data_IF_601813165612
#
_entry.id   IF_601813165612
#
_cell.length_a   1.000
_cell.length_b   1.000
_cell.length_c   1.000
_cell.angle_alpha   90.00
_cell.angle_beta   90.00
_cell.angle_gamma   90.00
#
_symmetry.space_group_name_H-M   'P 1'
#
loop_
_entity.id
_entity.type
_entity.pdbx_description
1 polymer ?
#
# COMPACT_ATOMS: atom_id res chain seq x y z
N UNK A 1 -5.82 -17.71 -18.95
CA UNK A 1 -5.91 -16.14 -18.29
C UNK A 1 -5.80 -16.76 -17.09
N UNK A 2 -4.82 -16.41 -15.84
CA UNK A 2 -4.84 -16.43 -14.47
C UNK A 2 -6.20 -15.35 -14.16
N UNK A 3 -7.16 -16.01 -13.59
CA UNK A 3 -8.40 -15.07 -13.23
C UNK A 3 -7.56 -14.70 -11.98
N UNK A 4 -7.74 -12.79 -11.97
CA UNK A 4 -7.79 -11.88 -11.04
C UNK A 4 -9.18 -12.26 -9.78
N UNK A 5 -9.06 -12.50 -9.25
CA UNK A 5 -9.92 -12.08 -7.92
C UNK A 5 -9.63 -10.46 -7.47
N UNK A 6 -9.08 -10.36 -6.70
CA UNK A 6 -8.89 -9.22 -5.99
C UNK A 6 -7.89 -8.26 -6.64
N UNK A 7 -8.25 -6.44 -7.38
CA UNK A 7 -7.47 -5.39 -7.26
C UNK A 7 -7.31 -4.71 -6.19
N UNK A 8 -6.15 -4.60 -5.47
CA UNK A 8 -6.12 -3.56 -4.17
C UNK A 8 -4.73 -2.25 -4.92
N UNK A 9 -5.15 -1.67 -4.55
CA UNK A 9 -3.96 -0.30 -4.63
C UNK A 9 -4.20 0.91 -3.13
N UNK A 10 -2.96 1.24 -3.45
CA UNK A 10 -2.32 2.37 -2.51
C UNK A 10 -0.50 2.41 -2.00
N UNK A 11 -0.76 2.58 -1.02
CA UNK A 11 0.81 2.56 -0.46
C UNK A 11 1.21 1.87 0.43
N UNK A 12 2.37 0.70 0.51
CA UNK A 12 2.98 0.49 1.23
C UNK A 12 4.02 1.01 1.38
N UNK A 13 4.27 1.37 2.94
CA UNK A 13 5.72 2.05 3.28
C UNK A 13 6.82 1.08 4.28
N UNK A 14 7.77 1.15 3.87
CA UNK A 14 8.68 0.94 5.17
C UNK A 14 8.39 1.09 6.32
N UNK A 15 8.23 0.13 7.41
CA UNK A 15 7.97 0.38 9.32
C UNK A 15 9.53 0.03 9.90
N UNK A 16 9.98 1.20 10.49
CA UNK A 16 11.18 0.60 12.11
C UNK A 16 9.87 0.39 13.01
N UNK A 17 10.09 -0.33 14.04
CA UNK A 17 9.45 -0.77 15.08
C UNK A 17 10.25 -1.13 15.61
N UNK A 18 10.48 -0.15 16.94
CA UNK A 18 11.49 0.46 17.73
C UNK A 18 11.21 -1.40 19.23
N UNK A 19 12.30 -1.40 18.94
CA UNK A 19 12.66 -2.54 20.03
C UNK A 19 12.20 -2.12 21.75
N UNK A 20 13.22 -1.14 22.04
CA UNK A 20 12.86 -0.48 23.24
C UNK A 20 11.55 0.41 23.42
N UNK A 21 11.48 0.54 24.35
CA UNK A 21 10.09 1.61 25.23
C UNK A 21 10.59 2.95 25.24
N UNK A 22 9.99 4.11 24.78
CA UNK A 22 10.49 5.05 25.34
C UNK A 22 10.67 6.15 24.13
N UNK A 23 11.29 7.48 24.22
CA UNK A 23 10.98 8.47 22.94
C UNK A 23 11.80 7.60 21.93
N UNK A 24 11.46 7.36 20.79
CA UNK A 24 11.97 7.58 19.52
C UNK A 24 13.27 7.93 19.28
N UNK A 25 13.87 9.28 20.23
CA UNK A 25 14.34 10.20 19.25
C UNK A 25 16.09 9.25 20.31
N UNK A 26 15.67 8.48 21.29
CA UNK A 26 16.41 7.83 21.90
C UNK A 26 17.09 6.21 21.76
N UNK A 27 16.18 5.62 20.72
CA UNK A 27 15.97 4.54 20.85
C UNK A 27 16.83 4.21 19.46
N UNK A 28 17.78 2.75 19.88
CA UNK A 28 18.78 2.85 18.64
C UNK A 28 18.84 1.16 18.01
N UNK A 29 17.78 0.42 18.11
CA UNK A 29 17.36 -0.37 17.28
C UNK A 29 15.91 -0.92 16.91
N UNK A 30 15.76 -1.21 15.74
CA UNK A 30 14.07 -1.34 15.19
C UNK A 30 13.95 -2.57 14.58
N UNK A 31 12.88 -3.03 14.65
CA UNK A 31 12.62 -4.11 13.54
C UNK A 31 12.16 -3.51 12.41
N UNK A 32 12.41 -3.99 11.40
CA UNK A 32 12.22 -3.41 9.74
C UNK A 32 10.78 -4.38 9.27
N UNK A 33 9.77 -3.93 8.95
CA UNK A 33 8.52 -4.65 8.89
C UNK A 33 8.03 -3.64 7.36
N UNK A 34 7.48 -4.03 6.98
CA UNK A 34 6.03 -2.66 5.75
C UNK A 34 4.72 -3.05 7.15
N UNK A 35 3.86 -1.72 6.25
CA UNK A 35 2.99 -0.84 6.48
C UNK A 35 2.16 -0.34 5.39
N UNK A 36 0.54 -0.83 5.62
CA UNK A 36 -0.08 0.13 4.84
C UNK A 36 -1.28 -0.93 4.74
N UNK A 37 -2.28 0.20 5.08
CA UNK A 37 -3.65 -0.44 5.27
C UNK A 37 -4.57 -1.10 4.24
N UNK A 38 -4.12 -0.31 2.76
CA UNK A 38 -4.40 -1.50 1.56
C UNK A 38 -4.31 -2.80 1.17
N UNK A 39 -2.36 -2.82 1.74
CA UNK A 39 -1.52 -3.72 1.61
C UNK A 39 -1.81 -4.51 2.30
N UNK A 40 -2.07 -4.38 3.99
CA UNK A 40 -2.61 -5.28 4.79
C UNK A 40 -3.89 -6.27 4.34
N UNK A 41 -4.95 -5.74 4.10
CA UNK A 41 -6.10 -6.46 3.08
C UNK A 41 -5.52 -7.32 1.84
N UNK A 42 -4.76 -6.67 1.27
CA UNK A 42 -4.33 -7.49 0.40
C UNK A 42 -3.17 -8.78 0.51
N UNK A 43 -2.50 -8.68 1.12
CA UNK A 43 -1.63 -9.90 2.04
C UNK A 43 -3.08 -10.49 2.63
N UNK A 44 -3.48 -10.05 3.72
CA UNK A 44 -5.11 -11.43 3.93
C UNK A 44 -5.49 -11.92 3.14
N UNK A 45 -6.05 -11.42 2.02
CA UNK A 45 -6.56 -11.86 0.85
C UNK A 45 -5.82 -12.94 0.35
N UNK A 46 -4.80 -13.11 0.07
CA UNK A 46 -3.58 -13.77 -0.79
C UNK A 46 -3.12 -14.81 0.08
N UNK A 47 -3.45 -14.71 1.75
CA UNK A 47 -3.01 -16.07 2.31
C UNK A 47 -4.38 -16.49 2.73
N UNK A 48 -5.63 -15.98 2.34
CA UNK A 48 -6.62 -17.01 2.07
C UNK A 48 -6.74 -17.52 0.88
N UNK A 49 -5.77 -17.60 -0.59
CA UNK A 49 -5.36 -18.30 -1.52
C UNK A 49 -6.35 -17.50 -2.61
N UNK A 50 -6.86 -15.95 -1.90
CA UNK A 50 -7.37 -15.25 -3.49
C UNK A 50 -5.78 -15.04 -4.63
N UNK A 51 -5.73 -14.80 -5.86
CA UNK A 51 -5.16 -14.21 -6.58
C UNK A 51 -5.19 -12.62 -6.17
N UNK A 52 -4.33 -12.24 -5.68
CA UNK A 52 -4.57 -10.44 -5.49
C UNK A 52 -3.38 -9.35 -6.38
N UNK A 53 -3.76 -8.58 -7.27
CA UNK A 53 -2.98 -7.97 -8.12
C UNK A 53 -2.54 -6.75 -6.79
N UNK A 54 -1.64 -6.05 -6.74
CA UNK A 54 -1.42 -5.02 -6.38
C UNK A 54 -0.98 -4.02 -6.97
N UNK A 55 -1.39 -2.69 -7.09
CA UNK A 55 -1.33 -1.56 -7.64
C UNK A 55 -0.48 -0.57 -6.90
N UNK A 56 0.80 -0.34 -7.38
CA UNK A 56 1.05 1.04 -6.58
C UNK A 56 2.70 1.94 -7.12
N UNK A 57 3.10 2.14 -6.29
CA UNK A 57 4.40 3.08 -6.87
C UNK A 57 5.60 3.14 -5.97
N UNK A 58 6.61 2.38 -6.12
CA UNK A 58 8.07 2.74 -5.12
C UNK A 58 9.09 3.41 -5.58
N UNK A 59 9.67 3.93 -4.81
CA UNK A 59 11.33 4.43 -5.00
C UNK A 59 12.25 3.30 -5.57
N UNK A 60 12.86 3.59 -6.24
CA UNK A 60 14.09 3.00 -7.01
C UNK A 60 15.33 2.81 -5.82
N UNK A 61 14.98 2.86 -4.74
CA UNK A 61 15.98 2.78 -3.54
C UNK A 61 15.87 1.64 -2.99
N UNK A 62 16.29 1.25 -1.77
CA UNK A 62 16.62 0.02 -0.66
C UNK A 62 15.08 -0.12 -0.45
N UNK A 63 14.49 0.94 -0.08
CA UNK A 63 13.20 0.55 0.84
C UNK A 63 12.23 0.13 -0.26
N UNK A 64 11.67 0.68 -1.41
CA UNK A 64 11.00 0.38 -2.70
C UNK A 64 11.53 -1.22 -2.83
N UNK A 65 12.54 -1.52 -2.75
CA UNK A 65 13.32 -3.22 -2.99
C UNK A 65 12.68 -4.21 -2.07
N UNK A 66 12.88 -3.48 -0.58
CA UNK A 66 12.35 -4.06 0.42
C UNK A 66 10.79 -4.30 0.43
N UNK A 67 10.22 -3.57 0.08
CA UNK A 67 8.80 -3.54 0.20
C UNK A 67 8.46 -4.38 -1.06
N UNK A 68 8.98 -4.60 -2.39
CA UNK A 68 8.57 -5.17 -3.08
C UNK A 68 8.63 -6.77 -2.72
N UNK A 69 10.34 -7.16 -2.45
CA UNK A 69 10.43 -8.44 -2.12
C UNK A 69 9.43 -8.70 -0.81
N UNK A 70 8.78 -8.16 0.01
CA UNK A 70 7.98 -8.89 1.01
C UNK A 70 6.71 -9.03 0.52
N UNK A 71 6.07 -7.76 -0.08
CA UNK A 71 4.88 -7.97 -0.83
C UNK A 71 4.63 -9.27 -1.47
N UNK A 72 6.30 -9.64 -2.39
CA UNK A 72 5.44 -11.05 -3.63
C UNK A 72 6.13 -12.04 -2.57
N UNK A 73 7.03 -11.57 -1.43
CA UNK A 73 7.08 -12.84 -0.31
C UNK A 73 5.48 -13.33 -0.04
N UNK A 74 4.69 -12.68 0.16
CA UNK A 74 2.85 -12.42 0.88
C UNK A 74 2.52 -13.22 -0.20
N UNK A 75 2.81 -13.20 -1.50
CA UNK A 75 2.00 -14.03 -2.86
C UNK A 75 1.12 -12.86 -3.40
N UNK A 76 1.71 -11.87 -3.34
CA UNK A 76 0.90 -10.38 -4.22
C UNK A 76 1.84 -10.80 -5.39
N UNK A 77 0.65 -10.30 -6.54
CA UNK A 77 1.04 -9.84 -8.28
C UNK A 77 1.18 -8.64 -7.87
N UNK A 78 2.57 -8.07 -7.81
CA UNK A 78 3.45 -7.04 -8.27
C UNK A 78 3.64 -6.55 -9.50
N UNK A 79 3.55 -6.94 -10.91
CA UNK A 79 3.54 -6.74 -12.02
C UNK A 79 3.12 -4.54 -12.21
N UNK A 80 2.31 -4.89 -11.21
CA UNK A 80 1.21 -3.22 -11.51
C UNK A 80 2.08 -2.61 -10.73
N UNK A 81 3.11 -2.17 -9.73
CA UNK A 81 4.21 -2.01 -9.49
C UNK A 81 4.91 -0.75 -10.21
N UNK A 82 4.82 0.36 -10.14
CA UNK A 82 5.96 1.18 -11.29
C UNK A 82 7.15 1.50 -10.02
N UNK A 83 8.02 1.47 -10.09
CA UNK A 83 9.83 2.07 -9.79
C UNK A 83 9.75 3.56 -10.45
N UNK A 84 9.94 4.36 -9.01
CA UNK A 84 10.07 5.63 -9.27
C UNK A 84 11.25 6.04 -9.03
N UNK A 85 12.51 6.80 -10.15
CA UNK A 85 13.69 7.58 -9.96
C UNK A 85 13.55 8.69 -9.55
N UNK A 86 12.73 9.37 -9.43
CA UNK A 86 12.62 10.42 -8.92
C UNK A 86 12.22 11.21 -7.34
N UNK A 87 10.89 9.97 -7.02
CA UNK A 87 9.94 10.08 -5.45
C UNK A 87 10.65 8.87 -4.86
N UNK A 88 11.16 8.80 -3.68
CA UNK A 88 11.42 7.72 -2.46
C UNK A 88 10.03 7.75 -2.35
N UNK A 89 10.09 6.07 -1.59
CA UNK A 89 9.44 5.02 -0.34
C UNK A 89 9.19 5.74 0.23
N UNK A 90 7.74 6.20 0.66
CA UNK A 90 7.60 5.92 1.96
C UNK A 90 7.96 5.26 3.14
N UNK A 91 8.12 6.22 4.17
CA UNK A 91 8.43 5.26 5.59
C UNK A 91 7.54 5.83 6.83
N UNK A 92 8.12 4.84 7.75
CA UNK A 92 7.76 5.18 9.34
C UNK A 92 8.34 5.14 10.14
N UNK A 93 7.99 5.46 11.43
CA UNK A 93 8.90 4.97 13.09
C UNK A 93 7.83 4.91 13.65
N UNK A 94 7.44 3.77 14.23
CA UNK A 94 6.73 3.47 15.22
C UNK A 94 7.52 3.08 16.49
N UNK A 95 6.34 4.00 17.77
CA UNK A 95 7.13 3.37 18.61
C UNK A 95 6.99 2.04 19.85
N UNK A 96 7.24 1.25 20.64
CA UNK A 96 7.00 0.20 21.33
C UNK A 96 6.16 0.73 22.77
N UNK A 97 5.22 -0.02 23.03
CA UNK A 97 4.52 0.05 24.15
C UNK A 97 3.89 -0.50 25.11
N UNK A 98 3.98 -0.67 26.00
CA UNK A 98 3.90 -2.31 27.24
C UNK A 98 2.79 -2.14 27.93
N UNK A 99 2.17 -0.44 28.04
CA UNK A 99 1.14 -0.36 28.57
C UNK A 99 -0.46 -0.69 28.45
N UNK A 100 -0.19 -0.95 26.85
CA UNK A 100 -2.06 -0.69 26.16
C UNK A 100 -2.05 0.20 25.70
N UNK A 101 -1.29 1.52 25.42
CA UNK A 101 -1.26 2.49 24.84
C UNK A 101 -1.33 2.56 23.34
N UNK A 102 -1.72 3.47 22.67
CA UNK A 102 -1.31 3.06 21.34
C UNK A 102 -0.05 3.69 21.19
N UNK A 103 0.32 3.13 20.32
CA UNK A 103 1.88 3.70 19.36
C UNK A 103 2.23 4.54 19.46
N UNK A 104 3.30 5.63 19.34
CA UNK A 104 3.27 6.64 18.53
C UNK A 104 3.95 6.47 17.04
N UNK A 105 3.27 7.27 16.43
CA UNK A 105 4.14 6.51 14.81
C UNK A 105 4.35 8.06 13.61
N UNK A 106 5.62 7.73 13.50
CA UNK A 106 5.82 9.29 12.47
C UNK A 106 5.61 8.99 11.51
N UNK A 107 5.36 9.64 10.61
CA UNK A 107 5.30 9.35 8.91
C UNK A 107 6.45 10.61 8.10
N UNK A 108 7.19 9.49 7.17
CA UNK A 108 7.84 10.23 6.59
C UNK A 108 7.99 9.56 4.92
N UNK A 109 6.29 10.24 4.60
CA UNK A 109 5.89 9.73 3.37
C UNK A 109 5.37 11.22 2.49
N UNK A 110 5.17 12.30 2.87
CA UNK A 110 4.68 13.14 1.95
C UNK A 110 6.03 13.57 0.54
N UNK A 111 5.25 13.62 -0.47
CA UNK A 111 5.79 13.77 -1.68
C UNK A 111 6.42 12.02 -2.04
N UNK A 112 6.18 11.07 -1.62
CA UNK A 112 6.46 9.38 -1.80
C UNK A 112 6.25 9.39 -3.32
N UNK A 113 6.89 8.16 -3.60
CA UNK A 113 6.51 7.54 -4.65
C UNK A 113 5.28 7.16 -4.78
N UNK A 114 4.63 6.79 -4.24
CA UNK A 114 3.31 6.22 -3.93
C UNK A 114 2.05 7.61 -4.17
N UNK A 115 2.66 8.58 -3.83
CA UNK A 115 1.94 10.15 -3.85
C UNK A 115 1.93 10.42 -5.23
N UNK A 116 2.40 9.87 -5.93
CA UNK A 116 2.68 10.01 -7.55
C UNK A 116 1.80 9.08 -8.43
N UNK A 117 1.45 8.12 -8.00
CA UNK A 117 0.18 7.30 -8.39
C UNK A 117 -0.76 8.11 -9.55
N UNK A 118 -1.34 7.72 -10.62
CA UNK A 118 -1.81 8.29 -11.26
C UNK A 118 -3.24 7.84 -12.08
N UNK A 119 -4.15 8.24 -13.14
CA UNK A 119 -5.11 7.76 -14.06
C UNK A 119 -4.40 6.76 -15.46
N UNK A 120 -3.32 7.53 -15.71
CA UNK A 120 -2.46 6.83 -16.64
C UNK A 120 -1.97 5.00 -16.31
N UNK A 121 -2.36 4.53 -14.70
CA UNK A 121 -1.57 2.97 -14.77
C UNK A 121 -3.41 2.64 -15.13
N UNK A 122 -4.38 2.78 -15.31
CA UNK A 122 -5.40 2.23 -15.69
C UNK A 122 -5.39 1.47 -16.75
N UNK A 123 -5.12 0.45 -16.87
CA UNK A 123 -5.89 -0.68 -17.87
C UNK A 123 -6.59 -2.26 -18.09
N UNK A 124 -7.28 -2.15 -19.06
CA UNK A 124 -7.86 -3.06 -18.76
C UNK A 124 -7.87 -4.33 -18.34
N UNK A 125 -6.44 -5.21 -18.05
CA UNK A 125 -5.78 -6.04 -17.56
C UNK A 125 -6.06 -5.92 -16.46
N UNK A 126 -5.78 -4.48 -15.67
CA UNK A 126 -6.63 -4.34 -13.98
C UNK A 126 -7.85 -4.60 -13.84
N UNK A 127 -8.45 -3.48 -14.90
CA UNK A 127 -10.09 -3.39 -14.61
C UNK A 127 -10.93 -5.31 -14.75
N UNK A 128 -9.98 -6.28 -15.34
CA UNK A 128 -10.75 -7.62 -15.46
C UNK A 128 -10.78 -8.21 -14.40
N UNK A 129 -10.15 -7.78 -12.94
CA UNK A 129 -10.44 -7.76 -11.94
C UNK A 129 -11.67 -8.15 -11.60
N UNK A 130 -12.37 -9.33 -10.27
CA UNK A 130 -13.67 -9.38 -10.42
C UNK A 130 -14.18 -8.69 -8.88
N UNK A 131 -12.99 -8.44 -8.13
CA UNK A 131 -13.32 -6.99 -7.13
C UNK A 131 -11.99 -5.88 -7.16
N UNK A 132 -12.78 -5.06 -6.68
CA UNK A 132 -11.72 -3.93 -6.03
C UNK A 132 -12.01 -3.59 -4.68
N UNK A 133 -10.76 -3.88 -3.61
CA UNK A 133 -10.77 -3.23 -2.51
C UNK A 133 -10.19 -2.02 -2.32
N UNK A 134 -10.43 -0.73 -1.57
CA UNK A 134 -10.01 0.55 -1.45
C UNK A 134 -10.27 1.07 -0.28
N UNK A 135 -9.23 1.86 -0.06
CA UNK A 135 -9.79 2.70 1.76
C UNK A 135 -9.30 4.43 0.62
N UNK A 136 -10.01 4.47 2.20
CA UNK A 136 -9.64 6.43 2.03
C UNK A 136 -8.02 6.72 2.22
N UNK A 137 -7.23 5.74 1.88
CA UNK A 137 -5.61 6.29 2.36
C UNK A 137 -5.26 6.99 1.11
N UNK A 138 -5.50 5.90 -0.20
CA UNK A 138 -4.71 6.63 -1.44
C UNK A 138 -5.32 8.16 -2.02
N UNK A 139 -6.56 8.34 -1.71
CA UNK A 139 -7.43 9.66 -2.24
C UNK A 139 -7.15 10.64 -1.29
N UNK A 140 -6.75 10.49 0.06
CA UNK A 140 -5.99 11.66 1.02
C UNK A 140 -4.46 11.94 0.53
N UNK A 141 -3.29 11.14 -0.47
CA UNK A 141 -2.22 10.90 -0.44
C UNK A 141 -1.79 12.40 -1.36
N UNK A 142 -2.35 12.63 -2.35
CA UNK A 142 -2.67 13.65 -3.46
C UNK A 142 -3.62 13.98 -4.49
N UNK A 143 -3.71 14.96 -5.31
CA UNK A 143 -4.89 15.16 -5.77
C UNK A 143 -4.83 14.00 -7.10
N UNK A 144 -3.69 13.65 -7.82
CA UNK A 144 -4.25 12.45 -8.80
C UNK A 144 -4.33 11.05 -8.29
N UNK A 145 -3.85 11.12 -6.96
CA UNK A 145 -4.31 9.60 -6.12
C UNK A 145 -5.78 9.79 -6.05
N UNK A 146 -5.98 10.59 -5.50
CA UNK A 146 -7.99 11.20 -5.71
C UNK A 146 -8.95 10.77 -6.63
N UNK A 147 -7.67 11.47 -7.75
CA UNK A 147 -8.97 11.38 -9.15
C UNK A 147 -8.47 9.63 -9.24
N UNK A 148 -7.36 8.93 -9.65
CA UNK A 148 -7.15 7.29 -9.61
C UNK A 148 -8.52 6.73 -8.80
N UNK A 149 -8.54 7.17 -7.31
CA UNK A 149 -9.08 6.15 -7.00
C UNK A 149 -11.22 6.08 -6.94
N UNK A 150 -11.31 7.52 -7.54
CA UNK A 150 -12.51 7.35 -8.11
C UNK A 150 -12.62 6.58 -9.66
N UNK A 151 -11.51 7.08 -10.07
CA UNK A 151 -12.29 6.88 -11.30
C UNK A 151 -11.50 5.08 -11.76
N UNK A 152 -10.75 4.26 -10.62
CA UNK A 152 -10.81 3.09 -10.82
C UNK A 152 -12.34 2.40 -10.18
N UNK A 153 -12.75 2.99 -9.15
CA UNK A 153 -14.34 2.47 -8.22
C UNK A 153 -14.86 2.86 -9.35
N UNK A 154 -15.03 3.75 -10.02
CA UNK A 154 -15.99 3.99 -11.18
C UNK A 154 -15.98 2.79 -12.46
N UNK A 155 -14.80 2.66 -13.17
CA UNK A 155 -14.88 1.49 -13.72
C UNK A 155 -14.94 0.59 -13.89
N UNK A 156 -14.57 -0.16 -12.09
CA UNK A 156 -14.72 -1.73 -11.92
C UNK A 156 -16.37 -1.72 -11.75
N UNK A 157 -17.28 -0.41 -11.05
CA UNK A 157 -18.98 -0.52 -11.02
C UNK A 157 -18.99 -0.80 -12.43
N UNK A 158 -18.82 -0.08 -13.37
CA UNK A 158 -19.37 0.44 -14.55
C UNK A 158 -19.16 -0.85 -15.22
N UNK A 159 -17.96 -1.98 -15.69
CA UNK A 159 -18.31 -3.09 -15.68
C UNK A 159 -18.70 -4.11 -14.88
N UNK A 160 -19.48 -3.97 -14.05
CA UNK A 160 -20.30 -4.98 -13.34
C UNK A 160 -19.36 -5.91 -11.94
N UNK A 161 -17.96 -5.25 -11.66
CA UNK A 161 -17.36 -5.82 -10.72
C UNK A 161 -17.99 -4.78 -9.19
N UNK A 162 -17.61 -6.09 -8.51
CA UNK A 162 -17.88 -5.70 -6.86
C UNK A 162 -16.80 -4.50 -6.50
N UNK A 163 -17.32 -3.65 -5.65
CA UNK A 163 -16.15 -2.72 -4.57
C UNK A 163 -16.29 -2.83 -3.39
N UNK A 164 -15.15 -3.01 -2.53
CA UNK A 164 -15.23 -2.81 -1.40
C UNK A 164 -14.69 -1.45 -1.02
N UNK A 165 -15.36 -0.96 -0.28
CA UNK A 165 -14.29 0.81 0.75
C UNK A 165 -14.14 1.15 2.21
N UNK A 166 -13.13 0.75 2.86
CA UNK A 166 -12.95 1.40 3.99
C UNK A 166 -12.68 2.90 3.96
N UNK A 167 -13.55 3.52 4.86
CA UNK A 167 -12.86 4.99 5.26
C UNK A 167 -11.60 5.16 5.65
N UNK A 168 -11.23 4.32 6.47
CA UNK A 168 -9.89 3.88 7.41
C UNK A 168 -9.72 5.36 8.23
N UNK A 169 -10.67 5.94 8.60
CA UNK A 169 -10.27 7.27 9.85
C UNK A 169 -10.37 7.04 11.07
#
# INVERSE_FOLDING_TARGET
MSNVDVLSFGETMAMWVAEQTGDLAQVETFHKRIAGADSNVAIGLARLGFNVNWLSRVGADSLGRFVLNTLQGEGLDCQHVAIDPQHPTGFQLKSRVDDGSDPHVEYFRRGSAASHLNRSVISDTLLSARHLHATGIPPALSTSCNELSFELMRAMSAAGNSVSFDANV
#
